data_IF_690372056522
#
_entry.id   IF_690372056522
#
_cell.length_a   1.000
_cell.length_b   1.000
_cell.length_c   1.000
_cell.angle_alpha   90.00
_cell.angle_beta   90.00
_cell.angle_gamma   90.00
#
_symmetry.space_group_name_H-M   'P 1'
#
loop_
_entity.id
_entity.type
_entity.pdbx_description
1 polymer ?
#
# COMPACT_ATOMS: atom_id res chain seq x y z
N UNK A 1 -14.19 -18.94 5.09
CA UNK A 1 -14.63 -18.00 3.88
C UNK A 1 -14.45 -16.57 4.65
N UNK A 2 -13.69 -15.69 4.20
CA UNK A 2 -13.68 -14.30 4.61
C UNK A 2 -14.43 -13.20 3.41
N UNK A 3 -14.51 -12.12 4.54
CA UNK A 3 -15.18 -11.08 3.56
C UNK A 3 -14.38 -10.67 2.46
N UNK A 4 -12.94 -10.80 2.77
CA UNK A 4 -11.78 -10.61 1.05
C UNK A 4 -12.39 -10.76 0.48
N UNK A 5 -12.82 -11.74 -0.06
CA UNK A 5 -13.49 -12.36 -1.28
C UNK A 5 -14.86 -11.20 -1.59
N UNK A 6 -15.42 -10.74 -0.98
CA UNK A 6 -16.17 -9.41 -1.90
C UNK A 6 -15.15 -8.29 -2.60
N UNK A 7 -14.12 -7.96 -2.30
CA UNK A 7 -13.00 -7.10 -2.48
C UNK A 7 -12.32 -7.66 -3.89
N UNK A 8 -11.92 -6.82 -4.92
CA UNK A 8 -10.80 -7.09 -5.68
C UNK A 8 -9.54 -7.86 -4.84
N UNK A 9 -9.35 -8.79 -5.85
CA UNK A 9 -8.05 -8.90 -5.49
C UNK A 9 -6.63 -8.43 -6.51
N UNK A 10 -6.30 -7.22 -6.32
CA UNK A 10 -5.45 -6.78 -7.92
C UNK A 10 -4.10 -7.10 -7.85
N UNK A 11 -3.83 -8.30 -8.09
CA UNK A 11 -2.74 -9.16 -8.43
C UNK A 11 -1.65 -9.44 -7.56
N UNK A 12 -0.56 -10.13 -8.39
CA UNK A 12 0.15 -10.94 -7.69
C UNK A 12 1.58 -10.46 -8.45
N UNK A 13 2.56 -10.83 -7.53
CA UNK A 13 3.48 -10.42 -7.77
C UNK A 13 4.53 -11.15 -7.88
N UNK A 14 5.41 -11.55 -9.19
CA UNK A 14 6.19 -12.80 -9.66
C UNK A 14 7.95 -12.17 -9.45
N UNK A 15 8.22 -11.18 -8.63
CA UNK A 15 9.18 -10.86 -8.34
C UNK A 15 9.08 -10.59 -6.95
N UNK A 16 11.14 -10.48 -6.41
CA UNK A 16 11.00 -10.39 -5.23
C UNK A 16 10.63 -8.93 -4.39
N UNK A 17 10.83 -7.75 -5.83
CA UNK A 17 10.06 -6.35 -4.89
C UNK A 17 10.13 -6.02 -6.39
N UNK A 18 9.42 -4.44 -6.40
CA UNK A 18 8.99 -3.64 -7.56
C UNK A 18 8.68 -2.36 -7.01
N UNK A 19 9.50 -1.33 -7.19
CA UNK A 19 9.45 -0.28 -6.73
C UNK A 19 8.96 0.86 -8.00
N UNK A 20 8.32 2.16 -7.75
CA UNK A 20 7.90 3.01 -7.90
C UNK A 20 8.01 4.44 -7.67
N UNK A 21 8.30 4.89 -8.23
CA UNK A 21 8.40 7.09 -7.74
C UNK A 21 7.41 7.43 -8.45
N UNK A 22 6.06 8.09 -8.55
CA UNK A 22 5.21 8.41 -9.19
C UNK A 22 4.64 9.68 -8.72
N UNK A 23 4.74 10.86 -9.52
CA UNK A 23 3.76 11.91 -9.59
C UNK A 23 3.19 12.41 -10.11
N UNK A 24 1.97 12.76 -10.01
CA UNK A 24 0.96 13.01 -10.64
C UNK A 24 -0.18 13.55 -10.06
N UNK A 25 -1.07 14.38 -9.99
CA UNK A 25 -2.36 14.91 -9.59
C UNK A 25 -3.83 14.13 -10.09
N UNK A 26 -3.56 12.96 -11.09
CA UNK A 26 -5.24 12.62 -11.47
C UNK A 26 -4.92 11.29 -11.10
N UNK A 27 -4.17 10.42 -9.94
CA UNK A 27 -4.60 8.77 -9.68
C UNK A 27 -5.90 8.66 -9.51
N UNK A 28 -5.75 7.49 -10.15
CA UNK A 28 -7.67 6.88 -10.05
C UNK A 28 -7.64 6.54 -8.75
N UNK A 29 -8.84 6.96 -7.58
CA UNK A 29 -8.73 5.99 -6.70
C UNK A 29 -9.61 4.69 -7.20
N UNK A 30 -9.35 3.69 -6.16
CA UNK A 30 -9.74 2.36 -6.79
C UNK A 30 -10.50 2.00 -5.03
N UNK A 31 -11.80 1.35 -5.54
CA UNK A 31 -12.32 1.02 -4.47
C UNK A 31 -11.67 -0.27 -3.15
N UNK A 32 -11.85 -0.86 -2.09
CA UNK A 32 -11.42 -1.22 -1.45
C UNK A 32 -11.14 -2.49 -1.99
N UNK A 33 -9.68 -2.93 -1.89
CA UNK A 33 -8.82 -3.62 -2.64
C UNK A 33 -8.13 -4.52 -1.38
N UNK A 34 -6.90 -6.14 -2.11
CA UNK A 34 -6.16 -5.89 -1.58
C UNK A 34 -5.14 -6.87 -2.50
N UNK A 35 -4.09 -7.02 -2.08
CA UNK A 35 -2.86 -7.54 -3.08
C UNK A 35 -2.25 -8.89 -2.05
N UNK A 36 -2.02 -10.08 -3.05
CA UNK A 36 -1.31 -11.12 -2.96
C UNK A 36 0.51 -10.89 -2.45
N UNK A 37 0.90 -9.47 -2.26
CA UNK A 37 2.12 -9.13 -1.94
C UNK A 37 1.87 -7.95 -0.89
N UNK A 38 2.94 -7.57 -0.53
CA UNK A 38 2.95 -6.40 1.04
C UNK A 38 3.32 -5.46 0.23
N UNK A 39 2.72 -4.33 0.73
CA UNK A 39 3.01 -2.50 -0.19
C UNK A 39 3.37 -1.84 0.96
N UNK A 40 4.83 -1.16 0.54
CA UNK A 40 5.24 -0.09 1.43
C UNK A 40 4.80 1.31 0.55
N UNK A 41 4.26 2.33 1.06
CA UNK A 41 4.37 3.69 0.54
C UNK A 41 4.98 4.68 1.90
N UNK A 42 5.59 5.41 0.78
CA UNK A 42 6.52 6.86 1.59
C UNK A 42 5.41 7.72 0.62
N UNK A 43 5.29 8.49 1.52
CA UNK A 43 4.65 9.77 0.96
C UNK A 43 5.75 10.89 1.05
N UNK A 44 6.00 11.63 -0.05
CA UNK A 44 6.86 12.49 -0.63
C UNK A 44 6.17 13.68 -0.63
N UNK A 45 5.09 14.11 -1.47
CA UNK A 45 4.31 15.07 -0.90
C UNK A 45 2.85 14.90 -1.25
N UNK A 46 1.89 16.23 -0.88
CA UNK A 46 0.61 15.60 -1.35
C UNK A 46 -0.59 15.59 -0.17
N UNK A 47 -1.87 15.03 -0.59
CA UNK A 47 -2.40 14.58 0.86
C UNK A 47 -3.54 13.40 0.36
N UNK A 48 -3.29 12.34 1.31
CA UNK A 48 -4.12 10.66 1.17
C UNK A 48 -4.07 10.13 2.58
N UNK A 49 -5.40 10.01 2.83
CA UNK A 49 -5.85 9.25 3.57
C UNK A 49 -5.68 7.89 3.39
N UNK A 50 -5.00 7.00 3.87
CA UNK A 50 -5.13 5.44 4.31
C UNK A 50 -6.26 4.86 4.83
N UNK A 51 -7.10 3.90 4.34
CA UNK A 51 -8.01 3.36 5.45
C UNK A 51 -7.55 1.57 5.03
N UNK A 52 -6.90 1.14 6.31
CA UNK A 52 -6.55 0.03 6.10
C UNK A 52 -6.74 -0.97 7.08
N UNK A 53 -7.80 -2.57 6.92
CA UNK A 53 -8.56 -2.99 7.65
C UNK A 53 -9.26 -2.56 8.91
N UNK A 54 -10.23 -1.36 8.16
CA UNK A 54 -10.93 -0.13 9.49
C UNK A 54 -10.19 0.79 9.42
N UNK A 55 -9.23 1.15 10.21
CA UNK A 55 -8.22 2.28 10.34
C UNK A 55 -7.72 3.46 9.49
N UNK A 56 -8.01 4.77 9.75
CA UNK A 56 -7.51 5.64 8.66
C UNK A 56 -6.55 6.29 9.31
N UNK A 57 -5.54 6.53 7.84
CA UNK A 57 -3.99 6.81 8.41
C UNK A 57 -3.92 8.12 7.79
N UNK A 58 -3.73 9.60 8.11
CA UNK A 58 -3.30 10.78 7.76
C UNK A 58 -2.00 10.78 7.67
N UNK A 59 -1.75 10.50 6.11
CA UNK A 59 -0.33 10.49 5.98
C UNK A 59 0.52 11.92 6.08
N UNK A 60 1.44 12.46 6.22
CA UNK A 60 2.07 13.63 6.44
C UNK A 60 3.32 13.10 4.75
N UNK A 61 3.73 14.00 4.78
CA UNK A 61 5.55 13.82 3.72
C UNK A 61 6.50 13.04 4.83
N UNK A 62 7.10 12.06 4.37
CA UNK A 62 7.77 11.48 4.59
C UNK A 62 7.77 10.01 5.84
N UNK A 63 6.01 9.96 5.76
CA UNK A 63 5.61 9.24 6.22
C UNK A 63 5.63 7.67 5.54
N UNK A 64 5.94 7.13 6.59
CA UNK A 64 6.13 5.43 5.84
C UNK A 64 4.51 4.44 5.81
N UNK A 65 4.18 3.55 5.12
CA UNK A 65 3.05 2.99 5.71
C UNK A 65 3.26 1.81 5.39
N UNK A 66 3.36 0.35 5.87
CA UNK A 66 3.14 -0.88 5.65
C UNK A 66 2.35 -1.39 5.40
N UNK A 67 1.36 -2.15 4.02
CA UNK A 67 0.21 -3.02 3.66
C UNK A 67 0.20 -4.33 3.34
N UNK A 68 0.57 -5.06 4.75
CA UNK A 68 0.45 -6.13 4.56
C UNK A 68 -0.54 -7.02 3.76
N UNK A 69 0.14 -8.10 2.83
CA UNK A 69 -0.92 -8.71 2.52
C UNK A 69 -1.74 -9.05 2.62
N UNK A 70 -2.83 -9.83 1.65
CA UNK A 70 -4.36 -9.52 2.21
C UNK A 70 -5.41 -8.69 2.95
N UNK A 71 -4.56 -7.57 3.60
CA UNK A 71 -4.91 -6.54 4.08
C UNK A 71 -6.05 -5.52 3.25
N UNK A 72 -7.04 -5.21 3.37
CA UNK A 72 -8.18 -4.66 2.67
C UNK A 72 -7.75 -3.15 3.19
N UNK A 73 -7.70 -2.66 2.02
CA UNK A 73 -7.07 -0.99 1.72
C UNK A 73 -7.70 -0.15 0.94
N UNK A 74 -7.98 1.24 1.14
CA UNK A 74 -8.31 2.18 0.24
C UNK A 74 -7.29 3.45 0.36
N UNK A 75 -7.09 4.27 -0.52
CA UNK A 75 -6.58 5.29 -1.10
C UNK A 75 -7.24 6.50 -0.98
N UNK A 76 -7.90 7.33 -0.46
CA UNK A 76 -8.47 8.56 -0.76
C UNK A 76 -7.74 9.65 -0.97
N UNK A 77 -7.24 10.14 -2.16
CA UNK A 77 -5.90 11.13 -2.73
C UNK A 77 -6.99 12.62 -2.96
N UNK A 78 -6.36 13.57 -2.25
CA UNK A 78 -6.47 15.24 -2.61
C UNK A 78 -6.02 15.30 -3.91
N UNK A 79 -6.71 15.34 -4.89
CA UNK A 79 -6.83 15.67 -6.33
C UNK A 79 -6.41 17.12 -6.31
N UNK A 80 -6.16 17.93 -5.75
CA UNK A 80 -6.45 19.28 -6.11
C UNK A 80 -4.88 19.64 -5.75
N UNK A 81 -3.91 18.42 -4.96
CA UNK A 81 -2.19 18.99 -4.65
C UNK A 81 -1.36 17.87 -6.04
N UNK A 82 -0.29 18.37 -6.08
CA UNK A 82 0.21 17.31 -6.42
C UNK A 82 0.54 15.98 -5.32
N UNK A 83 0.62 14.33 -6.37
CA UNK A 83 0.85 13.50 -5.12
C UNK A 83 2.07 13.04 -5.66
N UNK A 84 3.05 13.01 -5.08
CA UNK A 84 4.18 12.43 -4.73
C UNK A 84 4.83 11.33 -3.98
N UNK A 85 5.07 9.90 -4.44
CA UNK A 85 5.11 8.87 -3.94
C UNK A 85 6.06 7.80 -4.33
N UNK A 86 7.23 7.48 -3.19
CA UNK A 86 7.48 5.90 -3.69
C UNK A 86 6.59 4.67 -3.19
N UNK A 87 6.37 3.78 -4.20
CA UNK A 87 5.49 2.48 -3.83
C UNK A 87 6.49 1.41 -3.62
N UNK A 88 6.58 0.47 -2.88
CA UNK A 88 7.51 -0.36 -3.10
C UNK A 88 6.76 -1.91 -2.70
N UNK A 89 6.70 -2.72 -3.71
CA UNK A 89 5.98 -3.96 -3.53
C UNK A 89 6.90 -5.47 -2.87
N UNK A 90 6.52 -6.06 -1.92
CA UNK A 90 7.61 -6.73 -2.17
C UNK A 90 6.22 -8.40 -1.35
N UNK A 91 7.63 -9.39 -1.80
CA UNK A 91 6.92 -10.22 -1.78
C UNK A 91 7.09 -10.93 -0.63
N UNK A 92 5.71 -11.67 0.03
CA UNK A 92 5.85 -11.85 1.57
C UNK A 92 6.94 -12.56 1.89
N UNK A 93 6.85 -13.63 1.31
CA UNK A 93 7.46 -14.89 1.22
C UNK A 93 9.42 -14.25 1.23
N UNK A 94 9.60 -13.09 0.64
CA UNK A 94 10.73 -12.81 0.45
C UNK A 94 10.99 -12.04 1.66
N UNK A 95 10.30 -11.33 1.96
CA UNK A 95 10.43 -10.36 3.34
C UNK A 95 10.16 -11.05 4.48
N UNK A 96 9.95 -12.17 5.00
CA UNK A 96 9.64 -13.37 5.79
C UNK A 96 10.98 -13.88 5.84
N UNK A 97 11.69 -14.25 4.81
CA UNK A 97 12.72 -14.89 4.69
C UNK A 97 14.07 -14.12 5.28
N UNK A 98 13.91 -13.06 5.21
CA UNK A 98 15.18 -11.97 5.64
C UNK A 98 14.82 -11.32 6.42
N UNK A 99 13.51 -11.29 7.27
CA UNK A 99 13.49 -10.00 8.36
C UNK A 99 11.94 -10.86 9.16
N UNK A 100 12.36 -12.17 9.41
CA UNK A 100 11.61 -13.15 10.12
C UNK A 100 10.79 -12.18 11.64
N UNK A 101 11.65 -12.02 11.98
CA UNK A 101 11.54 -11.20 13.91
C UNK A 101 11.61 -9.43 13.83
N UNK A 102 11.37 -9.06 12.16
CA UNK A 102 11.49 -7.54 12.09
C UNK A 102 9.99 -7.28 12.72
N UNK A 103 10.25 -5.83 13.42
CA UNK A 103 9.53 -5.78 14.03
C UNK A 103 8.03 -4.89 12.95
N UNK A 104 8.64 -4.51 12.06
CA UNK A 104 7.93 -4.11 10.43
C UNK A 104 6.71 -5.07 10.12
N UNK A 105 7.02 -6.54 10.02
CA UNK A 105 6.12 -7.35 9.75
C UNK A 105 4.88 -7.38 10.99
N UNK A 106 5.03 -6.77 11.93
CA UNK A 106 3.71 -7.22 12.73
C UNK A 106 2.73 -6.30 12.91
#
# INVERSE_FOLDING_TARGET
MTERYKYSNDGYLNENFRLFHLKDSSGQEKDFHFHEFDKLVILISGKVDYTVEGTTYKLEPWDILLVRHHMIHKAAIDLSVPYERIIIYLDSAYVERFAPNAGLMD
#
